data_IF_381407703238
#
_entry.id   IF_381407703238
#
_cell.length_a   1.000
_cell.length_b   1.000
_cell.length_c   1.000
_cell.angle_alpha   90.00
_cell.angle_beta   90.00
_cell.angle_gamma   90.00
#
_symmetry.space_group_name_H-M   'P 1'
#
loop_
_entity.id
_entity.type
_entity.pdbx_description
1 polymer ?
#
# COMPACT_ATOMS: atom_id res chain seq x y z
N UNK A 1 44.22 -15.95 5.06
CA UNK A 1 42.61 -16.48 4.30
C UNK A 1 41.63 -16.38 5.29
N UNK A 2 41.77 -17.02 6.42
CA UNK A 2 40.77 -17.79 7.28
C UNK A 2 40.07 -16.59 8.26
N UNK A 3 40.85 -15.86 8.88
CA UNK A 3 40.70 -14.08 9.47
C UNK A 3 40.08 -13.42 8.50
N UNK A 4 40.25 -13.02 7.05
CA UNK A 4 39.63 -12.28 6.52
C UNK A 4 37.99 -12.61 6.20
N UNK A 5 37.78 -14.38 6.49
CA UNK A 5 36.30 -14.95 6.12
C UNK A 5 35.76 -14.67 7.23
N UNK A 6 36.11 -14.84 8.42
CA UNK A 6 35.69 -14.32 9.67
C UNK A 6 34.69 -12.87 10.01
N UNK A 7 35.01 -11.78 9.26
CA UNK A 7 34.63 -11.11 8.26
C UNK A 7 33.02 -10.68 8.23
N UNK A 8 32.93 -12.16 7.14
CA UNK A 8 31.42 -11.76 6.31
C UNK A 8 30.45 -12.12 7.38
N UNK A 9 30.46 -12.67 8.68
CA UNK A 9 29.13 -12.93 9.54
C UNK A 9 28.85 -11.62 9.84
N UNK A 10 29.51 -10.53 9.58
CA UNK A 10 28.84 -9.48 10.12
C UNK A 10 28.63 -8.19 9.52
N UNK A 11 28.33 -8.92 8.21
CA UNK A 11 27.43 -8.50 6.76
C UNK A 11 25.88 -8.50 7.37
N UNK A 12 25.59 -7.25 7.02
CA UNK A 12 23.94 -6.81 7.41
C UNK A 12 23.34 -6.25 6.33
N UNK A 13 22.43 -6.51 5.48
CA UNK A 13 21.65 -6.07 4.54
C UNK A 13 20.44 -5.37 5.41
N UNK A 14 20.78 -3.26 5.02
CA UNK A 14 19.61 -2.86 5.12
C UNK A 14 18.88 -2.03 4.06
N UNK A 15 17.14 -2.04 4.44
CA UNK A 15 16.89 -1.19 3.06
C UNK A 15 16.68 0.58 3.51
N UNK A 16 17.45 0.56 4.20
CA UNK A 16 17.32 2.05 5.34
C UNK A 16 18.46 3.11 4.02
N UNK A 17 17.68 3.82 3.34
CA UNK A 17 18.25 4.68 2.62
C UNK A 17 19.02 5.82 3.52
N UNK A 18 18.43 5.95 4.75
CA UNK A 18 19.37 6.91 5.46
C UNK A 18 21.04 6.81 6.05
N UNK A 19 21.02 5.15 5.41
CA UNK A 19 22.44 4.65 5.42
C UNK A 19 23.87 6.09 4.57
N UNK A 20 23.32 6.24 3.66
CA UNK A 20 23.55 6.30 2.12
C UNK A 20 24.01 8.56 2.90
N UNK A 21 23.37 8.81 3.81
CA UNK A 21 23.66 10.21 4.52
C UNK A 21 24.49 10.22 5.47
N UNK A 22 25.42 11.22 6.01
CA UNK A 22 25.80 11.58 7.33
C UNK A 22 25.04 11.85 8.18
N UNK A 23 25.22 11.92 9.13
CA UNK A 23 24.25 12.67 10.54
C UNK A 23 24.12 13.81 10.46
N UNK A 24 25.04 14.73 10.10
CA UNK A 24 25.18 15.97 10.01
C UNK A 24 24.27 16.65 8.88
N UNK A 25 23.50 15.73 8.12
CA UNK A 25 23.17 16.28 6.62
C UNK A 25 22.08 16.83 7.33
N UNK A 26 22.07 18.39 6.49
CA UNK A 26 20.86 19.15 7.19
C UNK A 26 19.12 18.43 6.21
N UNK A 27 18.94 17.78 5.18
CA UNK A 27 18.65 17.44 4.39
C UNK A 27 17.81 16.48 5.48
N UNK A 28 18.44 15.01 5.61
CA UNK A 28 18.34 14.20 6.25
C UNK A 28 17.15 14.57 7.14
N UNK A 29 18.07 15.72 8.13
CA UNK A 29 17.13 16.10 9.87
C UNK A 29 16.18 16.85 9.63
N UNK A 30 16.09 17.28 9.00
CA UNK A 30 14.44 17.82 8.07
C UNK A 30 13.37 17.07 7.58
N UNK A 31 13.71 16.14 6.81
CA UNK A 31 13.04 14.98 6.61
C UNK A 31 12.79 14.28 7.71
N UNK A 32 13.64 13.65 8.73
CA UNK A 32 13.48 12.83 9.95
C UNK A 32 12.17 14.24 10.62
N UNK A 33 12.70 15.42 10.98
CA UNK A 33 11.69 16.46 11.25
C UNK A 33 9.85 16.13 11.04
N UNK A 34 10.12 16.38 9.42
CA UNK A 34 8.58 15.96 8.78
C UNK A 34 8.08 14.84 9.50
N UNK A 35 9.26 13.48 8.94
CA UNK A 35 8.21 12.31 9.29
C UNK A 35 8.13 11.86 10.85
N UNK A 36 8.78 12.99 11.92
CA UNK A 36 8.04 12.46 13.44
C UNK A 36 6.94 13.59 13.72
N UNK A 37 6.96 14.31 12.70
CA UNK A 37 5.59 15.16 12.94
C UNK A 37 4.31 14.32 12.08
N UNK A 38 4.76 14.21 11.13
CA UNK A 38 3.31 13.29 10.06
C UNK A 38 3.30 12.11 9.82
N UNK A 39 4.08 11.71 10.51
CA UNK A 39 3.79 9.87 10.45
C UNK A 39 4.99 9.62 8.47
N UNK A 40 5.69 8.20 9.14
CA UNK A 40 6.40 7.72 8.65
C UNK A 40 5.79 7.12 7.37
N UNK A 41 6.14 7.21 5.86
CA UNK A 41 5.33 7.03 4.75
C UNK A 41 6.19 5.83 4.11
N UNK A 42 6.05 4.86 4.96
CA UNK A 42 6.80 3.64 4.44
C UNK A 42 5.53 2.62 3.61
N UNK A 43 5.70 2.05 2.52
CA UNK A 43 4.53 1.58 1.76
C UNK A 43 4.83 0.05 1.05
N UNK A 44 3.81 -0.36 1.17
CA UNK A 44 4.10 -1.76 0.59
C UNK A 44 3.19 -1.61 -1.04
N UNK A 45 3.95 -2.51 -1.97
CA UNK A 45 2.87 -2.35 -3.54
C UNK A 45 2.69 -3.50 -3.31
N UNK A 46 1.65 -4.22 -3.79
CA UNK A 46 1.14 -5.72 -4.28
C UNK A 46 0.03 -5.06 -5.31
N UNK A 47 0.68 -5.95 -6.64
CA UNK A 47 0.36 -6.19 -7.97
C UNK A 47 -0.42 -7.07 -8.43
N UNK A 48 -1.34 -7.17 -8.63
CA UNK A 48 -2.80 -7.97 -9.25
C UNK A 48 -2.47 -7.88 -10.90
N UNK A 49 -2.35 -9.19 -11.38
CA UNK A 49 -2.27 -9.33 -12.95
C UNK A 49 -3.27 -10.53 -13.41
N UNK A 50 -4.68 -10.27 -13.70
CA UNK A 50 -5.50 -11.59 -14.36
C UNK A 50 -4.56 -12.21 -15.28
N UNK A 51 -4.88 -13.46 -15.89
CA UNK A 51 -4.34 -14.19 -17.15
C UNK A 51 -5.53 -13.85 -18.08
N UNK A 52 -6.87 -13.49 -17.64
CA UNK A 52 -7.55 -13.08 -19.00
C UNK A 52 -7.61 -11.60 -19.49
N UNK A 53 -6.48 -10.66 -18.78
CA UNK A 53 -5.98 -9.12 -18.81
C UNK A 53 -7.40 -8.47 -18.56
N UNK A 54 -8.61 -8.82 -17.33
CA UNK A 54 -9.65 -8.18 -16.47
C UNK A 54 -9.56 -8.19 -15.55
N UNK A 55 -9.44 -6.70 -15.17
CA UNK A 55 -9.21 -6.63 -13.70
C UNK A 55 -10.84 -6.57 -12.74
N UNK A 56 -11.73 -6.55 -13.68
CA UNK A 56 -13.43 -6.22 -13.08
C UNK A 56 -14.00 -7.78 -13.06
N UNK A 57 -13.10 -9.09 -13.30
CA UNK A 57 -14.17 -9.85 -13.12
C UNK A 57 -14.16 -10.14 -11.61
N UNK A 58 -15.43 -11.09 -11.56
CA UNK A 58 -15.98 -11.47 -10.18
C UNK A 58 -14.32 -12.22 -9.31
N UNK A 59 -13.44 -12.94 -9.83
CA UNK A 59 -13.01 -14.00 -9.75
C UNK A 59 -11.59 -12.95 -9.02
N UNK A 60 -11.72 -12.00 -10.24
CA UNK A 60 -9.96 -10.85 -9.83
C UNK A 60 -10.54 -10.11 -8.57
N UNK A 61 -12.13 -9.59 -8.89
CA UNK A 61 -12.43 -8.61 -7.24
C UNK A 61 -12.16 -9.26 -5.96
N UNK A 62 -12.44 -10.51 -6.43
CA UNK A 62 -12.35 -11.34 -5.02
C UNK A 62 -11.44 -11.73 -4.52
N UNK A 63 -10.18 -11.70 -5.50
CA UNK A 63 -8.78 -11.95 -4.83
C UNK A 63 -7.88 -10.60 -3.94
N UNK A 64 -8.51 -10.01 -4.68
CA UNK A 64 -8.54 -8.18 -4.39
C UNK A 64 -8.88 -8.05 -2.80
N UNK A 65 -10.20 -8.48 -3.15
CA UNK A 65 -11.13 -8.49 -1.43
C UNK A 65 -9.89 -9.23 -0.17
N UNK A 66 -9.85 -10.63 -0.85
CA UNK A 66 -8.51 -11.11 0.17
C UNK A 66 -7.84 -10.62 0.40
N UNK A 67 -6.57 -10.21 -0.53
CA UNK A 67 -5.88 -9.49 -0.57
C UNK A 67 -6.27 -8.33 0.53
N UNK A 68 -6.37 -7.29 0.59
CA UNK A 68 -6.96 -6.12 1.42
C UNK A 68 -7.41 -6.42 2.77
N UNK A 69 -8.28 -7.76 3.32
CA UNK A 69 -8.66 -8.37 4.41
C UNK A 69 -7.04 -8.76 4.71
N UNK A 70 -6.41 -9.45 4.29
CA UNK A 70 -5.26 -9.93 4.47
C UNK A 70 -4.16 -9.08 4.47
N UNK A 71 -3.64 -7.71 4.40
CA UNK A 71 -3.03 -6.78 4.52
C UNK A 71 -3.45 -6.15 5.23
N UNK A 72 -5.02 -5.78 6.01
CA UNK A 72 -5.52 -5.04 7.20
C UNK A 72 -4.82 -5.80 8.50
N UNK A 73 -4.36 -7.19 8.48
CA UNK A 73 -3.63 -8.10 8.99
C UNK A 73 -2.13 -7.67 9.45
N UNK A 74 -1.43 -7.19 8.51
CA UNK A 74 -0.14 -7.05 8.17
C UNK A 74 0.90 -6.47 9.49
N UNK A 75 1.36 -6.76 10.02
CA UNK A 75 2.46 -6.16 11.36
C UNK A 75 2.26 -4.48 10.60
N UNK A 76 1.71 -3.21 12.03
CA UNK A 76 2.31 -1.98 11.50
C UNK A 76 1.40 -1.37 10.46
N UNK A 77 0.25 -1.80 10.16
CA UNK A 77 -0.55 -1.82 9.09
C UNK A 77 -1.54 -0.83 9.08
N UNK A 78 -1.64 0.27 9.35
CA UNK A 78 -2.13 1.60 9.26
C UNK A 78 -3.48 1.69 8.48
N UNK A 79 -2.75 1.73 7.04
CA UNK A 79 -4.03 1.87 6.25
C UNK A 79 -3.90 1.06 5.04
N UNK A 80 -4.84 0.59 4.32
CA UNK A 80 -4.91 -0.11 3.27
C UNK A 80 -5.71 0.07 1.98
N UNK A 81 -5.08 0.72 1.14
CA UNK A 81 -6.07 1.32 -0.39
C UNK A 81 -6.35 -0.23 -1.26
N UNK A 82 -7.52 -0.30 -2.18
CA UNK A 82 -7.37 -1.11 -2.98
C UNK A 82 -8.55 -0.95 -4.03
N UNK A 83 -8.89 -1.60 -4.98
CA UNK A 83 -9.80 -1.77 -6.05
C UNK A 83 -11.19 -1.63 -5.09
N UNK A 84 -11.12 -2.54 -4.19
CA UNK A 84 -12.57 -2.97 -3.45
C UNK A 84 -13.19 -1.86 -2.79
N UNK A 85 -11.86 -0.87 -2.09
CA UNK A 85 -12.22 0.01 -0.74
C UNK A 85 -12.25 1.76 -1.21
N UNK A 86 -11.79 1.55 -3.05
CA UNK A 86 -11.78 3.23 -3.24
C UNK A 86 -13.41 3.56 -3.19
N UNK A 87 -13.31 4.98 -2.84
CA UNK A 87 -14.60 5.85 -2.35
C UNK A 87 -15.08 6.42 -3.78
N UNK A 88 -16.30 5.98 -4.14
CA UNK A 88 -16.73 6.66 -4.96
C UNK A 88 -18.13 7.25 -4.48
N UNK A 89 -18.56 8.76 -4.72
CA UNK A 89 -19.66 9.71 -4.07
C UNK A 89 -20.38 10.17 -5.29
N UNK A 90 -21.61 9.97 -5.36
CA UNK A 90 -22.57 10.33 -6.01
C UNK A 90 -23.82 11.60 -5.65
N UNK A 91 -24.16 12.29 -6.28
CA UNK A 91 -25.32 13.27 -5.90
C UNK A 91 -26.47 12.70 -5.89
N UNK A 92 -27.49 12.34 -5.89
CA UNK A 92 -28.85 11.79 -6.12
C UNK A 92 -29.73 12.50 -5.57
N UNK A 93 -30.26 13.61 -6.12
CA UNK A 93 -31.29 15.03 -5.80
C UNK A 93 -30.98 15.67 -4.66
N UNK A 94 -31.10 16.12 -3.43
CA UNK A 94 -30.70 16.39 -2.12
C UNK A 94 -30.06 15.94 -1.88
N UNK A 95 -29.43 14.33 -1.90
CA UNK A 95 -29.08 13.30 -1.04
C UNK A 95 -26.97 13.04 -1.47
N UNK A 96 -26.26 12.84 -0.79
CA UNK A 96 -24.86 12.34 -1.28
C UNK A 96 -24.76 11.06 -0.81
N UNK A 97 -24.66 10.30 -2.00
CA UNK A 97 -24.16 8.94 -1.53
C UNK A 97 -22.58 8.57 -1.55
N UNK A 98 -22.23 8.34 -0.51
CA UNK A 98 -20.49 7.61 -0.50
C UNK A 98 -20.46 6.12 -0.30
N UNK A 99 -20.19 5.30 -1.38
CA UNK A 99 -19.70 3.85 -1.32
C UNK A 99 -18.35 3.69 -1.91
N UNK A 100 -18.11 2.17 -1.62
CA UNK A 100 -17.01 1.40 -2.67
C UNK A 100 -17.22 1.78 -4.10
N UNK A 101 -16.59 2.02 -5.15
CA UNK A 101 -16.86 2.24 -6.67
C UNK A 101 -16.93 0.46 -6.86
N UNK A 102 -16.78 -0.61 -5.90
CA UNK A 102 -17.39 -2.09 -6.65
C UNK A 102 -18.02 -2.19 -5.30
N UNK A 103 -19.46 -3.06 -5.80
CA UNK A 103 -20.16 -3.38 -4.85
C UNK A 103 -20.68 -4.84 -5.73
N UNK A 104 -20.06 -5.66 -4.61
CA UNK A 104 -20.27 -7.09 -5.86
C UNK A 104 -22.01 -7.21 -5.46
N UNK A 105 -22.80 -6.73 -4.76
CA UNK A 105 -23.97 -6.69 -4.80
C UNK A 105 -24.43 -6.01 -5.52
N UNK A 106 -24.54 -4.80 -6.12
CA UNK A 106 -24.72 -4.09 -7.22
C UNK A 106 -24.52 -4.11 -8.89
N UNK A 107 -23.02 -4.28 -8.44
CA UNK A 107 -22.38 -4.83 -9.81
C UNK A 107 -22.75 -6.02 -10.58
N UNK A 108 -22.97 -7.23 -9.57
CA UNK A 108 -23.46 -8.29 -10.71
C UNK A 108 -25.23 -8.13 -11.00
N UNK A 109 -26.18 -7.11 -10.82
CA UNK A 109 -27.07 -7.68 -11.31
C UNK A 109 -26.89 -5.90 -12.91
N UNK A 110 -25.94 -5.32 -12.99
CA UNK A 110 -26.05 -4.53 -13.91
C UNK A 110 -24.76 -5.26 -15.23
N UNK A 111 -25.16 -6.39 -16.21
CA UNK A 111 -24.41 -6.34 -17.37
C UNK A 111 -24.25 -4.82 -18.49
N UNK A 112 -23.08 -5.18 -18.08
CA UNK A 112 -22.55 -4.52 -19.31
C UNK A 112 -21.59 -2.66 -19.27
N UNK A 113 -21.73 -2.14 -18.19
CA UNK A 113 -20.98 -0.53 -17.77
C UNK A 113 -19.47 -0.93 -17.80
N UNK A 114 -18.93 -0.51 -18.65
CA UNK A 114 -17.34 -0.22 -18.66
C UNK A 114 -17.22 0.62 -17.51
N UNK A 115 -16.32 -0.07 -16.62
CA UNK A 115 -15.57 0.48 -15.60
C UNK A 115 -14.09 1.18 -16.17
N UNK A 116 -14.10 2.11 -16.75
CA UNK A 116 -13.29 2.80 -17.51
C UNK A 116 -11.73 2.89 -16.20
N UNK A 117 -10.77 2.01 -17.26
CA UNK A 117 -9.93 1.48 -16.41
C UNK A 117 -8.84 2.67 -16.06
N UNK A 118 -8.09 2.57 -14.85
CA UNK A 118 -6.70 3.27 -14.72
C UNK A 118 -6.17 2.58 -14.29
N UNK A 119 -4.75 1.72 -14.70
CA UNK A 119 -3.96 1.11 -13.97
C UNK A 119 -3.39 2.30 -12.99
N UNK A 120 -3.84 2.20 -11.06
CA UNK A 120 -3.56 3.00 -10.33
C UNK A 120 -2.39 2.00 -9.49
N UNK A 121 -1.52 2.92 -8.87
CA UNK A 121 -0.35 2.36 -8.14
C UNK A 121 -1.37 2.46 -6.47
N UNK A 122 -0.85 1.58 -6.02
CA UNK A 122 -1.30 0.95 -4.47
C UNK A 122 -0.66 1.50 -3.55
N UNK A 123 -0.53 2.04 -2.66
CA UNK A 123 0.03 2.08 -0.99
C UNK A 123 -0.48 1.31 0.27
N UNK A 124 0.60 0.58 0.72
CA UNK A 124 0.28 0.11 1.79
C UNK A 124 0.79 1.06 3.27
N UNK A 125 0.59 1.39 4.05
CA UNK A 125 1.41 2.25 4.96
C UNK A 125 1.37 1.71 6.28
N UNK A 126 3.04 1.74 6.64
CA UNK A 126 3.91 0.43 7.23
C UNK A 126 4.13 1.70 8.51
N UNK A 127 3.62 1.51 9.84
CA UNK A 127 4.18 2.13 10.86
C UNK A 127 5.04 1.70 11.87
N UNK A 128 6.16 1.44 11.47
CA UNK A 128 7.26 1.08 12.42
C UNK A 128 7.56 2.04 14.00
N UNK A 129 7.41 1.16 14.83
CA UNK A 129 7.60 1.74 16.39
C UNK A 129 9.12 1.61 16.46
N UNK A 130 10.14 2.94 16.13
CA UNK A 130 11.11 3.07 16.78
C UNK A 130 11.52 2.79 18.16
N UNK A 131 11.93 1.67 18.55
CA UNK A 131 12.64 1.66 19.80
C UNK A 131 13.54 2.73 19.74
N UNK A 132 13.92 3.58 20.53
CA UNK A 132 14.57 4.33 21.40
C UNK A 132 15.44 3.23 22.15
N UNK A 133 16.48 3.23 21.70
CA UNK A 133 17.68 2.96 22.46
C UNK A 133 18.23 3.96 23.28
#
# INVERSE_FOLDING_TARGET
MLAITAGVRFITVTNDYRIMFGEDNPQLLAFDALENTYSVSNGALIAVAPRDGSVFTREALGAVEELTEAAWRAPYSSRVNSLINYTHSEALDDDLIVAPLVDERRDAHENGQSVKGSVHKFYVHEHEKQKKV
#
